data_IF_420217551875
#
_entry.id   IF_420217551875
#
_cell.length_a   1.000
_cell.length_b   1.000
_cell.length_c   1.000
_cell.angle_alpha   90.00
_cell.angle_beta   90.00
_cell.angle_gamma   90.00
#
_symmetry.space_group_name_H-M   'P 1'
#
loop_
_entity.id
_entity.type
_entity.pdbx_description
1 polymer ?
#
# COMPACT_ATOMS: atom_id res chain seq x y z
N UNK A 1 1.00 -21.63 29.74
CA UNK A 1 0.66 -20.58 28.93
C UNK A 1 1.53 -20.30 27.39
N UNK A 2 1.01 -19.74 26.57
CA UNK A 2 2.10 -20.00 25.08
C UNK A 2 2.67 -18.22 24.93
N UNK A 3 4.04 -18.45 24.64
CA UNK A 3 4.33 -17.29 24.20
C UNK A 3 3.59 -16.63 23.47
N UNK A 4 3.16 -16.55 22.33
CA UNK A 4 1.95 -15.97 21.81
C UNK A 4 0.64 -16.15 21.75
N UNK A 5 -0.22 -15.54 22.20
CA UNK A 5 -1.47 -15.89 22.46
C UNK A 5 -2.24 -15.33 21.31
N UNK A 6 -1.70 -15.26 20.08
CA UNK A 6 -2.46 -14.12 19.56
C UNK A 6 -3.20 -12.60 19.40
N UNK A 7 -2.64 -12.27 20.61
CA UNK A 7 -2.83 -10.92 20.95
C UNK A 7 -2.09 -10.23 20.06
N UNK A 8 -0.80 -10.30 19.80
CA UNK A 8 0.27 -9.98 19.08
C UNK A 8 -0.84 -9.19 17.74
N UNK A 9 -1.31 -10.49 17.33
CA UNK A 9 -2.11 -10.47 15.80
C UNK A 9 -0.51 -10.85 14.89
N UNK A 10 -0.01 -11.73 14.06
CA UNK A 10 0.96 -11.63 13.70
C UNK A 10 0.74 -13.11 12.55
N UNK A 11 0.61 -12.27 11.02
CA UNK A 11 0.28 -12.90 9.55
C UNK A 11 -1.43 -13.36 9.47
N UNK A 12 -2.47 -12.60 10.57
CA UNK A 12 -3.82 -13.19 10.67
C UNK A 12 -4.69 -11.57 10.51
N UNK A 13 -5.78 -11.57 10.01
CA UNK A 13 -5.92 -10.39 10.07
C UNK A 13 -6.72 -9.96 11.28
N UNK A 14 -6.96 -8.69 11.76
CA UNK A 14 -7.51 -8.64 13.15
C UNK A 14 -7.76 -6.95 13.51
N UNK A 15 -8.87 -6.55 13.87
CA UNK A 15 -8.97 -4.88 14.09
C UNK A 15 -7.91 -4.04 14.69
N UNK A 16 -7.04 -5.23 15.91
CA UNK A 16 -6.13 -4.38 16.44
C UNK A 16 -5.12 -4.25 15.60
N UNK A 17 -4.62 -4.86 14.86
CA UNK A 17 -3.76 -4.21 13.51
C UNK A 17 -4.16 -2.51 12.46
N UNK A 18 -5.56 -2.92 13.09
CA UNK A 18 -5.93 -1.46 12.53
C UNK A 18 -5.88 -0.28 13.69
N UNK A 19 -6.20 -0.49 14.61
CA UNK A 19 -6.56 -0.08 15.95
C UNK A 19 -5.37 0.62 16.59
N UNK A 20 -4.19 -0.30 17.06
CA UNK A 20 -3.28 -0.06 17.70
C UNK A 20 -1.80 0.17 16.84
N UNK A 21 -2.23 -0.43 15.83
CA UNK A 21 -1.06 -0.61 14.90
C UNK A 21 0.35 -1.64 15.32
N UNK A 22 0.78 -2.52 14.28
CA UNK A 22 1.68 -3.05 14.43
C UNK A 22 3.22 -3.02 13.24
N UNK A 23 3.66 -3.01 13.84
CA UNK A 23 5.33 -2.18 13.37
C UNK A 23 5.46 -0.60 12.86
N UNK A 24 5.20 -0.71 11.46
CA UNK A 24 5.19 1.05 11.18
C UNK A 24 3.88 1.20 10.09
N UNK A 25 3.00 2.08 11.15
CA UNK A 25 1.85 3.34 10.84
C UNK A 25 2.50 4.60 9.92
N UNK A 26 2.20 4.42 8.41
CA UNK A 26 3.13 5.12 7.67
C UNK A 26 1.47 5.73 6.44
N UNK A 27 1.83 7.00 6.48
CA UNK A 27 0.80 7.85 5.18
C UNK A 27 1.45 8.33 4.33
N UNK A 28 1.19 8.14 2.86
CA UNK A 28 1.64 9.20 2.47
C UNK A 28 0.35 9.57 1.64
N UNK A 29 0.99 10.91 0.70
CA UNK A 29 -0.29 11.84 0.52
C UNK A 29 0.23 12.21 -1.07
N UNK A 30 -0.17 12.53 -2.26
CA UNK A 30 -0.01 13.46 -2.80
C UNK A 30 -1.45 14.07 -3.53
N UNK A 31 -1.00 15.39 -4.10
CA UNK A 31 -1.45 16.78 -5.05
C UNK A 31 -1.78 16.14 -6.16
N UNK A 32 -2.83 16.03 -7.47
CA UNK A 32 -2.44 15.83 -8.08
C UNK A 32 -3.54 17.16 -8.99
N UNK A 33 -2.95 17.80 -9.99
CA UNK A 33 -3.79 18.67 -10.88
C UNK A 33 -4.77 18.07 -11.62
N UNK A 34 -5.88 19.07 -11.95
CA UNK A 34 -6.57 18.17 -13.01
C UNK A 34 -6.31 17.89 -14.36
N UNK A 35 -5.68 18.56 -15.03
CA UNK A 35 -4.93 18.74 -16.13
C UNK A 35 -3.98 17.12 -16.37
N UNK A 36 -3.47 16.62 -14.88
CA UNK A 36 -2.63 15.48 -14.52
C UNK A 36 -3.58 14.43 -14.63
N UNK A 37 -4.68 14.42 -13.88
CA UNK A 37 -5.89 13.71 -14.16
C UNK A 37 -6.03 13.55 -15.65
N UNK A 38 -6.88 14.16 -16.26
CA UNK A 38 -7.46 13.97 -17.78
C UNK A 38 -5.97 13.27 -18.54
N UNK A 39 -4.65 13.78 -18.63
CA UNK A 39 -4.07 14.15 -19.67
C UNK A 39 -3.15 12.61 -19.45
N UNK A 40 -3.17 12.04 -18.16
CA UNK A 40 -2.28 11.26 -18.14
C UNK A 40 -3.43 9.95 -17.37
N UNK A 41 -4.55 9.81 -16.75
CA UNK A 41 -5.33 9.03 -15.68
C UNK A 41 -6.50 9.07 -16.54
N UNK A 42 -6.79 9.80 -17.84
CA UNK A 42 -7.90 9.29 -18.72
C UNK A 42 -9.11 9.75 -17.85
N UNK A 43 -9.40 9.92 -17.07
CA UNK A 43 -10.55 10.08 -16.04
C UNK A 43 -10.49 11.61 -15.66
N UNK A 44 -11.47 12.14 -14.62
CA UNK A 44 -11.12 13.42 -13.51
C UNK A 44 -11.77 12.91 -12.37
N UNK A 45 -11.35 14.37 -11.29
CA UNK A 45 -11.14 14.26 -9.98
C UNK A 45 -11.89 13.61 -9.07
N UNK A 46 -13.68 14.16 -9.72
CA UNK A 46 -14.17 13.63 -9.01
C UNK A 46 -15.00 12.12 -9.08
N UNK A 47 -14.61 12.11 -10.57
CA UNK A 47 -14.79 10.19 -10.88
C UNK A 47 -14.37 9.37 -9.70
N UNK A 48 -12.77 9.88 -9.34
CA UNK A 48 -12.09 8.99 -8.55
C UNK A 48 -12.47 9.41 -7.06
N UNK A 49 -13.01 10.48 -6.74
CA UNK A 49 -13.52 10.86 -5.42
C UNK A 49 -14.47 9.82 -5.15
N UNK A 50 -15.56 10.07 -6.24
CA UNK A 50 -16.91 8.84 -5.86
C UNK A 50 -16.53 7.42 -5.98
N UNK A 51 -15.95 7.08 -6.70
CA UNK A 51 -15.04 5.45 -6.66
C UNK A 51 -14.70 5.31 -5.56
N UNK A 52 -13.48 5.94 -4.66
CA UNK A 52 -13.19 6.10 -3.62
C UNK A 52 -13.95 5.39 -2.72
N UNK A 53 -14.90 6.57 -2.78
CA UNK A 53 -15.96 6.53 -1.59
C UNK A 53 -17.09 5.10 -1.87
N UNK A 54 -17.37 4.99 -2.46
CA UNK A 54 -18.58 3.64 -3.22
C UNK A 54 -17.39 2.57 -2.84
N UNK A 55 -16.47 2.58 -3.08
CA UNK A 55 -16.07 1.13 -3.37
C UNK A 55 -14.95 0.98 -1.88
N UNK A 56 -14.09 1.47 -1.75
CA UNK A 56 -12.94 1.16 -0.69
C UNK A 56 -13.89 1.60 0.68
N UNK A 57 -14.66 2.55 0.61
CA UNK A 57 -15.36 2.53 2.08
C UNK A 57 -16.63 2.32 2.41
N UNK A 58 -17.66 2.24 1.40
CA UNK A 58 -18.98 1.73 1.51
C UNK A 58 -19.47 0.09 1.40
N UNK A 59 -18.43 -0.05 0.02
CA UNK A 59 -18.42 -1.42 -0.32
C UNK A 59 -17.69 -1.74 0.90
N UNK A 60 -16.34 -1.97 1.15
CA UNK A 60 -15.40 -2.48 2.40
C UNK A 60 -16.25 -2.39 3.87
N UNK A 61 -17.64 -1.41 4.06
CA UNK A 61 -17.92 -1.76 5.22
C UNK A 61 -19.03 -2.44 5.18
N UNK A 62 -19.94 -2.58 3.91
CA UNK A 62 -20.58 -3.73 3.70
C UNK A 62 -20.38 -4.98 3.58
N UNK A 63 -18.99 -5.14 3.11
CA UNK A 63 -18.59 -6.48 3.24
C UNK A 63 -17.91 -7.16 4.11
N UNK A 64 -17.99 -6.15 5.76
CA UNK A 64 -16.99 -6.61 7.02
C UNK A 64 -15.49 -6.59 6.88
N UNK A 65 -15.01 -5.55 5.68
CA UNK A 65 -13.22 -5.94 5.02
C UNK A 65 -13.09 -4.84 5.86
N UNK A 66 -11.36 -5.18 6.61
CA UNK A 66 -10.56 -4.81 7.57
C UNK A 66 -9.64 -3.67 6.49
N UNK A 67 -9.64 -3.56 5.33
CA UNK A 67 -9.16 -3.34 4.15
C UNK A 67 -10.00 -2.16 3.40
N UNK A 68 -9.98 -1.21 3.65
CA UNK A 68 -10.17 -0.18 3.27
C UNK A 68 -9.50 0.85 2.48
N UNK A 69 -8.89 -0.14 0.76
CA UNK A 69 -8.28 0.10 -0.15
C UNK A 69 -8.52 -0.82 -1.29
N UNK A 70 -8.02 -0.16 -2.63
CA UNK A 70 -8.50 -0.84 -3.51
C UNK A 70 -7.38 -2.16 -3.69
N UNK A 71 -5.69 -2.29 -3.59
CA UNK A 71 -5.29 -3.56 -3.82
C UNK A 71 -3.68 -2.65 -3.32
N UNK A 72 -3.84 -2.71 -1.88
CA UNK A 72 -2.58 -2.84 -1.34
C UNK A 72 -1.61 -4.11 -1.46
N UNK A 73 -2.24 -5.01 -1.12
CA UNK A 73 -2.10 -6.37 -0.73
C UNK A 73 -0.93 -6.58 -2.41
N UNK A 74 -1.43 -6.27 -3.35
CA UNK A 74 -0.55 -6.42 -4.36
C UNK A 74 0.83 -5.58 -4.88
N UNK A 75 0.36 -4.33 -4.13
CA UNK A 75 2.18 -3.74 -3.97
C UNK A 75 2.91 -4.12 -3.02
N UNK A 76 2.11 -4.36 -1.92
CA UNK A 76 2.64 -4.99 -0.38
C UNK A 76 3.73 -6.34 -0.64
N UNK A 77 3.17 -7.48 -1.35
CA UNK A 77 3.12 -8.40 -1.65
C UNK A 77 4.66 -8.64 -2.80
N UNK A 78 4.14 -7.65 -3.37
CA UNK A 78 5.24 -7.82 -4.63
C UNK A 78 6.29 -7.03 -4.23
N UNK A 79 6.08 -5.93 -3.51
CA UNK A 79 7.87 -5.19 -2.85
C UNK A 79 8.48 -6.15 -2.03
N UNK A 80 7.83 -6.79 -0.95
CA UNK A 80 8.06 -7.59 -0.03
C UNK A 80 8.88 -9.33 -0.98
N UNK A 81 8.03 -9.64 -1.47
CA UNK A 81 8.78 -11.00 -2.71
C UNK A 81 10.40 -10.70 -3.29
N UNK A 82 10.05 -9.25 -4.11
CA UNK A 82 11.22 -8.69 -4.02
C UNK A 82 12.75 -8.36 -3.40
N UNK A 83 11.81 -7.49 -2.05
CA UNK A 83 12.85 -6.90 -1.32
C UNK A 83 13.52 -7.81 0.15
N UNK A 84 12.96 -9.09 0.24
CA UNK A 84 13.22 -10.16 1.00
C UNK A 84 12.99 -10.15 1.88
N UNK A 85 11.69 -9.78 2.32
CA UNK A 85 10.44 -9.25 3.66
C UNK A 85 9.71 -10.66 3.94
N UNK A 86 9.10 -10.68 4.96
CA UNK A 86 8.20 -11.88 5.13
C UNK A 86 7.00 -11.93 4.19
N UNK A 87 6.57 -12.80 3.15
CA UNK A 87 5.89 -12.49 2.05
C UNK A 87 4.14 -12.46 2.96
N UNK A 88 4.43 -13.18 3.87
CA UNK A 88 2.81 -13.97 5.13
C UNK A 88 2.86 -12.34 5.71
N UNK A 89 3.61 -11.60 6.41
CA UNK A 89 3.03 -9.98 6.98
C UNK A 89 2.35 -9.32 5.56
N UNK A 90 2.18 -9.76 4.15
CA UNK A 90 1.38 -9.19 3.10
C UNK A 90 -0.03 -9.06 4.04
N UNK A 91 -0.81 -10.22 4.82
CA UNK A 91 -1.45 -9.60 5.91
C UNK A 91 -1.79 -8.75 6.43
N UNK A 92 -0.70 -8.31 7.06
CA UNK A 92 -1.01 -6.95 8.32
C UNK A 92 -0.64 -5.62 7.50
N UNK A 93 0.24 -5.90 6.36
CA UNK A 93 0.38 -4.60 5.63
C UNK A 93 -0.70 -4.49 4.36
N UNK A 94 -1.66 -5.63 4.28
CA UNK A 94 -3.00 -5.08 3.46
C UNK A 94 -3.74 -4.19 4.00
N UNK A 95 -3.96 -4.37 5.36
CA UNK A 95 -4.47 -3.46 6.17
C UNK A 95 -4.46 -1.79 5.85
N UNK A 96 -5.23 -0.83 6.06
CA UNK A 96 -5.32 0.46 5.79
C UNK A 96 -6.54 0.95 5.11
N UNK A 97 -6.31 2.12 4.87
CA UNK A 97 -7.21 3.26 4.38
C UNK A 97 -7.15 3.88 2.93
N UNK A 98 -7.95 4.07 1.85
CA UNK A 98 -7.40 5.26 0.66
C UNK A 98 -8.63 5.88 0.80
N UNK A 99 -8.11 7.13 1.03
CA UNK A 99 -9.25 8.63 1.26
C UNK A 99 -8.60 9.78 -0.10
N UNK A 100 -9.71 9.95 -0.93
CA UNK A 100 -9.54 11.16 -2.25
C UNK A 100 -10.62 12.46 -1.98
N UNK A 101 -9.92 13.40 -1.83
CA UNK A 101 -10.55 14.60 -1.79
C UNK A 101 -10.69 15.45 -2.91
N UNK A 102 -11.75 15.97 -3.49
CA UNK A 102 -11.45 16.91 -4.43
C UNK A 102 -10.84 18.31 -3.75
N UNK A 103 -9.91 18.52 -4.53
CA UNK A 103 -9.52 20.33 -4.51
C UNK A 103 -10.13 21.01 -5.10
N UNK A 104 -9.67 22.63 -5.35
CA UNK A 104 -9.84 23.05 -6.13
C UNK A 104 -9.09 23.20 -6.96
N UNK A 105 -7.71 22.27 -6.84
CA UNK A 105 -6.80 22.12 -8.00
C UNK A 105 -6.74 20.98 -8.82
N UNK A 106 -7.87 19.92 -7.89
CA UNK A 106 -7.68 18.40 -8.64
C UNK A 106 -7.78 17.83 -7.59
N UNK A 107 -7.36 16.73 -7.33
CA UNK A 107 -7.32 15.68 -6.34
C UNK A 107 -6.63 16.03 -5.02
N UNK A 108 -6.72 15.41 -3.67
CA UNK A 108 -5.53 15.26 -2.94
C UNK A 108 -5.62 13.28 -2.64
N UNK A 109 -5.29 12.98 -2.85
CA UNK A 109 -5.15 10.97 -2.65
C UNK A 109 -4.59 10.80 -1.37
N UNK A 110 -4.80 10.34 -0.29
CA UNK A 110 -3.75 9.70 0.76
C UNK A 110 -4.08 8.20 0.91
N UNK A 111 -3.35 7.44 1.30
CA UNK A 111 -3.42 6.27 1.78
C UNK A 111 -2.32 6.02 3.27
N UNK A 112 -2.92 5.25 3.93
CA UNK A 112 -2.81 5.35 5.47
C UNK A 112 -2.36 3.37 5.40
N UNK A 113 -1.41 2.78 5.75
CA UNK A 113 -0.82 1.61 5.72
C UNK A 113 -0.72 1.42 7.58
N UNK A 114 -1.04 0.84 8.28
CA UNK A 114 -1.67 0.69 9.49
C UNK A 114 -0.89 -0.11 10.11
N UNK A 115 -0.16 -1.37 10.06
CA UNK A 115 0.55 -2.00 9.91
C UNK A 115 1.23 -3.15 9.33
N UNK A 116 2.53 -1.94 8.92
CA UNK A 116 3.73 -2.69 8.07
C UNK A 116 4.65 -2.98 8.21
N UNK A 117 5.13 -4.32 8.41
CA UNK A 117 5.92 -5.01 8.65
C UNK A 117 7.33 -4.94 7.50
N UNK A 118 8.53 -4.11 7.84
CA UNK A 118 9.47 -4.35 6.87
C UNK A 118 11.22 -4.28 7.59
N UNK A 119 11.84 -4.60 7.20
CA UNK A 119 13.20 -4.63 7.77
C UNK A 119 14.50 -4.72 6.24
N UNK A 120 15.96 -4.38 6.78
CA UNK A 120 16.51 -4.10 5.75
C UNK A 120 17.62 -4.85 5.85
N UNK A 121 17.70 -5.86 7.49
CA UNK A 121 18.35 -6.90 8.03
C UNK A 121 17.95 -7.80 8.42
N UNK A 122 18.71 -9.32 8.15
CA UNK A 122 18.00 -10.34 8.83
C UNK A 122 17.34 -11.19 7.82
N UNK A 123 16.29 -12.21 8.25
CA UNK A 123 15.45 -12.96 6.95
C UNK A 123 16.25 -13.69 5.78
N UNK A 124 15.23 -12.96 5.00
CA UNK A 124 15.47 -13.26 3.74
C UNK A 124 15.98 -12.29 2.86
N UNK A 125 16.17 -11.01 3.80
CA UNK A 125 17.45 -9.69 2.87
C UNK A 125 18.86 -10.18 3.39
N UNK A 126 19.16 -10.99 3.36
CA UNK A 126 20.56 -11.41 3.11
C UNK A 126 20.82 -12.32 2.19
N UNK A 127 19.99 -12.76 1.35
CA UNK A 127 19.76 -13.49 -0.07
C UNK A 127 20.15 -12.80 -1.20
N UNK A 128 21.34 -13.09 -2.13
CA UNK A 128 21.77 -12.10 -2.73
C UNK A 128 21.02 -11.05 -3.60
N UNK A 129 19.83 -11.47 -4.33
CA UNK A 129 19.24 -11.01 -5.04
C UNK A 129 18.14 -10.30 -4.51
N UNK A 130 17.64 -10.49 -3.24
CA UNK A 130 16.85 -9.30 -2.46
C UNK A 130 17.43 -8.32 -1.99
N UNK A 131 18.99 -8.80 -1.62
CA UNK A 131 19.63 -7.35 -1.17
C UNK A 131 20.43 -6.64 -2.72
N UNK A 132 19.96 -6.83 -3.36
CA UNK A 132 20.32 -5.99 -4.88
C UNK A 132 19.31 -5.17 -5.29
N UNK A 133 17.63 -5.77 -5.13
CA UNK A 133 16.69 -5.25 -4.86
C UNK A 133 17.04 -3.90 -3.90
N UNK A 134 16.89 -4.44 -2.86
CA UNK A 134 17.05 -3.20 -1.89
C UNK A 134 18.27 -2.56 -2.02
N UNK A 135 19.42 -2.36 -2.68
CA UNK A 135 20.55 -1.86 -3.04
C UNK A 135 20.11 -0.46 -4.16
N UNK A 136 19.02 -1.40 -5.01
CA UNK A 136 18.72 -0.22 -6.04
C UNK A 136 17.81 0.67 -5.17
N UNK A 137 17.01 0.56 -4.08
CA UNK A 137 16.62 1.17 -3.23
C UNK A 137 16.76 1.98 -2.55
N UNK A 138 18.14 2.32 -2.28
CA UNK A 138 19.51 2.87 -1.25
C UNK A 138 19.12 2.27 0.08
N UNK A 139 18.41 0.97 0.22
CA UNK A 139 18.35 0.96 2.20
C UNK A 139 18.35 -0.44 2.29
N UNK A 140 19.71 -1.25 1.89
CA UNK A 140 19.97 -2.71 1.91
C UNK A 140 21.33 -2.42 2.78
N UNK A 141 20.73 -3.73 4.10
CA UNK A 141 21.76 -3.73 5.43
C UNK A 141 21.44 -2.84 6.47
N UNK A 142 22.27 -2.39 7.66
CA UNK A 142 22.23 -1.40 8.43
C UNK A 142 22.52 -0.52 7.83
N UNK A 143 21.91 0.99 9.18
CA UNK A 143 22.16 2.46 8.75
C UNK A 143 23.23 2.73 10.21
N UNK A 144 23.52 3.81 9.74
CA UNK A 144 24.41 4.79 11.01
C UNK A 144 23.54 5.19 12.13
N UNK A 145 22.19 4.86 11.83
CA UNK A 145 21.27 5.05 12.45
C UNK A 145 20.30 4.08 12.61
N UNK A 146 20.58 3.30 13.89
CA UNK A 146 19.64 2.17 13.73
C UNK A 146 18.29 2.37 13.05
N UNK A 147 17.34 1.21 12.44
CA UNK A 147 15.89 1.77 11.91
C UNK A 147 15.92 3.09 10.97
N UNK A 148 16.94 3.81 10.29
CA UNK A 148 16.65 4.51 9.20
C UNK A 148 16.54 4.32 7.95
N UNK A 149 17.30 3.01 7.38
CA UNK A 149 17.02 2.25 6.25
C UNK A 149 15.55 1.64 6.09
N UNK A 150 15.04 0.99 7.38
CA UNK A 150 13.73 0.50 7.53
C UNK A 150 12.61 1.47 7.86
N UNK A 151 12.64 2.82 8.28
CA UNK A 151 12.21 3.56 7.94
C UNK A 151 11.91 4.36 6.14
N UNK A 152 13.11 4.12 5.48
CA UNK A 152 13.41 4.52 4.10
C UNK A 152 12.23 3.69 3.48
N UNK A 153 12.39 2.06 3.91
CA UNK A 153 11.84 1.25 3.20
C UNK A 153 10.15 1.46 3.13
N UNK A 154 9.69 1.52 4.48
CA UNK A 154 8.25 1.56 4.63
C UNK A 154 8.36 2.94 4.37
N UNK A 155 8.35 4.23 3.80
CA UNK A 155 8.05 5.36 3.10
C UNK A 155 8.16 5.28 1.67
N UNK A 156 8.93 4.52 1.40
CA UNK A 156 8.84 3.48 -0.45
C UNK A 156 7.66 2.75 -0.34
N UNK A 157 7.50 2.17 0.19
CA UNK A 157 6.25 0.94 0.37
C UNK A 157 4.84 1.83 0.25
N UNK A 158 4.72 2.51 1.45
CA UNK A 158 3.80 3.59 1.32
C UNK A 158 3.41 3.99 -0.26
N UNK A 159 4.62 4.78 -0.49
CA UNK A 159 4.53 5.74 -1.92
C UNK A 159 4.11 4.46 -3.38
N UNK A 160 4.35 3.85 -2.75
CA UNK A 160 4.47 2.75 -4.31
C UNK A 160 2.77 2.27 -3.92
N UNK A 161 2.45 1.77 -3.23
CA UNK A 161 0.98 1.88 -3.17
C UNK A 161 -0.10 2.83 -3.10
N UNK A 162 0.22 4.29 -2.62
CA UNK A 162 -0.12 5.15 -3.24
C UNK A 162 -0.64 5.30 -4.75
N UNK A 163 0.59 5.12 -5.36
CA UNK A 163 0.63 5.22 -7.09
C UNK A 163 -0.28 3.94 -7.46
N UNK A 164 0.16 2.76 -6.86
CA UNK A 164 -1.23 1.73 -7.24
C UNK A 164 -2.48 2.07 -7.11
N UNK A 165 -3.05 2.69 -5.71
CA UNK A 165 -4.03 3.00 -5.77
C UNK A 165 -4.52 4.47 -6.87
N UNK A 166 -4.07 5.37 -6.82
CA UNK A 166 -4.03 6.60 -7.89
C UNK A 166 -4.43 5.36 -9.18
N UNK A 167 -3.44 5.08 -9.46
CA UNK A 167 -3.34 4.24 -11.15
C UNK A 167 -5.04 3.09 -11.53
N UNK A 168 -5.27 2.13 -10.47
CA UNK A 168 -6.11 1.25 -9.91
C UNK A 168 -7.76 2.44 -9.58
N UNK A 169 -8.15 3.12 -8.96
CA UNK A 169 -8.89 4.04 -9.12
C UNK A 169 -9.30 4.70 -10.46
N UNK A 170 -8.40 4.92 -11.10
CA UNK A 170 -8.33 5.49 -12.35
C UNK A 170 -8.92 4.45 -13.25
N UNK A 171 -8.28 3.72 -13.49
CA UNK A 171 -8.82 2.50 -14.63
C UNK A 171 -10.09 1.72 -14.19
N UNK A 172 -10.61 2.04 -13.22
CA UNK A 172 -11.98 1.66 -12.63
C UNK A 172 -12.86 3.12 -13.20
N UNK A 173 -12.46 3.96 -13.05
CA UNK A 173 -13.38 5.00 -13.62
C UNK A 173 -13.64 5.53 -15.04
N UNK A 174 -12.50 4.89 -15.24
CA UNK A 174 -12.33 5.42 -17.35
C UNK A 174 -12.71 3.69 -17.77
N UNK A 175 -13.75 3.26 -17.12
CA UNK A 175 -14.04 1.63 -17.63
C UNK A 175 -13.12 1.28 -18.72
N UNK A 176 -11.83 1.43 -18.35
CA UNK A 176 -10.45 0.70 -19.43
C UNK A 176 -10.15 -0.64 -18.13
N UNK A 177 -10.62 -0.96 -16.82
CA UNK A 177 -10.24 -2.23 -16.28
C UNK A 177 -10.45 -3.50 -16.72
N UNK A 178 -11.35 -3.38 -17.68
CA UNK A 178 -11.81 -5.10 -18.43
C UNK A 178 -10.77 -4.81 -19.56
N UNK A 179 -10.71 -3.67 -20.13
CA UNK A 179 -9.38 -3.68 -21.22
C UNK A 179 -8.00 -4.05 -21.16
N UNK A 180 -7.76 -3.53 -20.00
CA UNK A 180 -6.35 -3.72 -19.34
C UNK A 180 -5.87 -4.98 -18.74
N UNK A 181 -6.84 -5.87 -18.30
CA UNK A 181 -7.13 -6.95 -17.59
C UNK A 181 -6.71 -8.03 -19.07
N UNK A 182 -7.66 -7.68 -19.62
CA UNK A 182 -7.61 -8.47 -21.00
C UNK A 182 -6.39 -8.07 -22.19
N UNK A 183 -5.70 -7.04 -22.04
CA UNK A 183 -4.84 -6.98 -23.00
C UNK A 183 -3.01 -7.18 -22.21
N UNK A 184 -3.18 -7.52 -20.81
CA UNK A 184 -1.59 -7.40 -20.03
C UNK A 184 -1.97 -8.28 -19.03
N UNK A 185 -3.11 -9.34 -18.48
CA UNK A 185 -3.16 -10.13 -17.56
C UNK A 185 -3.87 -11.14 -18.25
N UNK A 186 -4.62 -11.82 -19.48
CA UNK A 186 -5.43 -12.86 -20.29
C UNK A 186 -5.51 -12.20 -21.80
#
# INVERSE_FOLDING_TARGET
>A
ISESGNMCVDKKPSAMGLIESRGRRVIASASLKEKVIKDILKTDSESIVDMCYRKNLLGSAAAGSLGYNAHFANIIAALFIATGQDAAHTVDGSLGFTLAEKTKEGLELTVTLTSLHVGTVGGGTSLPTQKECLSLLGVAGPSKKPGANARTLSEIAASAVLAGELSLLAALCSKDLAKAHLTHNR
#
